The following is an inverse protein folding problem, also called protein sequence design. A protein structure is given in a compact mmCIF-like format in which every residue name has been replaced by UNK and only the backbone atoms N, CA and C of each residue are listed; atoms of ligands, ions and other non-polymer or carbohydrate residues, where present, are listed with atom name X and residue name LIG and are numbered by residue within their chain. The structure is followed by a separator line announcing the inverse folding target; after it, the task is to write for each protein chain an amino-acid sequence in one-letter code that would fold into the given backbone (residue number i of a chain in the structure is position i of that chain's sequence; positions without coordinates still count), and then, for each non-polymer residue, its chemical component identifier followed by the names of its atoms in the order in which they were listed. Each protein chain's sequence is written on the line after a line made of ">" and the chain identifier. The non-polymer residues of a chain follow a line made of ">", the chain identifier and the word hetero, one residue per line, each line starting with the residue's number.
data_IF_548014654382
#
_entry.id   IF_548014654382
#
_cell.length_a   1.000
_cell.length_b   1.000
_cell.length_c   1.000
_cell.angle_alpha   90.00
_cell.angle_beta   90.00
_cell.angle_gamma   90.00
#
_symmetry.space_group_name_H-M   'P 1'
#
loop_
_entity.id
_entity.type
_entity.pdbx_description
1 polymer ?
#
# COMPACT_ATOMS: atom_id res chain seq x y z
N UNK A 1 5.33 20.30 -2.71
CA UNK A 1 5.13 19.90 -3.91
C UNK A 1 4.02 18.63 -4.62
N UNK A 2 3.20 18.66 -4.95
CA UNK A 2 2.03 17.83 -5.08
C UNK A 2 2.80 16.76 -5.69
N UNK A 3 2.22 15.60 -5.00
CA UNK A 3 2.89 14.45 -6.04
C UNK A 3 2.05 14.17 -7.10
N UNK A 4 2.49 13.25 -7.73
CA UNK A 4 1.95 12.94 -9.36
C UNK A 4 0.22 12.03 -8.94
N UNK A 5 -0.41 12.50 -9.52
CA UNK A 5 -1.84 12.09 -9.44
C UNK A 5 -1.81 10.29 -9.74
N UNK A 6 -0.61 9.49 -10.59
CA UNK A 6 -0.53 7.96 -10.28
C UNK A 6 0.65 7.47 -9.35
N UNK A 7 0.89 8.60 -8.42
CA UNK A 7 1.76 8.05 -7.62
C UNK A 7 0.78 7.32 -6.18
N UNK A 8 1.66 5.86 -5.81
CA UNK A 8 0.87 4.84 -5.38
C UNK A 8 0.48 5.45 -3.81
N UNK A 9 1.06 6.95 -3.22
CA UNK A 9 0.40 7.17 -2.17
C UNK A 9 -0.89 7.91 -2.22
N UNK A 10 -0.62 8.40 -3.16
CA UNK A 10 -1.55 9.45 -3.68
C UNK A 10 -3.15 8.24 -3.89
N UNK A 11 -3.04 7.69 -4.79
CA UNK A 11 -3.75 6.12 -4.85
C UNK A 11 -4.32 5.36 -4.40
N UNK A 12 -3.50 4.87 -3.39
CA UNK A 12 -4.01 4.88 -2.12
C UNK A 12 -4.79 5.85 -1.09
N UNK A 13 -4.20 6.48 -0.97
CA UNK A 13 -4.89 7.71 0.29
C UNK A 13 -6.09 7.78 -0.27
N UNK A 14 -6.49 8.33 -1.40
CA UNK A 14 -7.66 8.55 -1.96
C UNK A 14 -8.49 7.23 -1.96
N UNK A 15 -8.33 5.98 -2.27
CA UNK A 15 -8.61 4.47 -1.92
C UNK A 15 -9.56 4.39 -0.49
N UNK A 16 -8.31 4.17 0.34
CA UNK A 16 -8.87 4.60 1.70
C UNK A 16 -9.86 5.40 2.36
N UNK A 17 -9.97 6.93 1.70
CA UNK A 17 -10.84 7.49 2.37
C UNK A 17 -12.05 7.58 1.92
N UNK A 18 -12.31 7.40 -0.06
CA UNK A 18 -13.49 7.05 -0.42
C UNK A 18 -14.38 5.34 0.05
N UNK A 19 -13.27 4.33 -0.05
CA UNK A 19 -14.06 3.34 0.30
C UNK A 19 -14.74 3.31 1.56
N UNK A 20 -14.07 4.01 2.32
CA UNK A 20 -14.90 4.34 4.07
C UNK A 20 -15.92 4.74 3.67
N UNK A 21 -16.20 6.55 3.12
CA UNK A 21 -17.17 7.36 2.94
C UNK A 21 -18.14 6.59 2.11
N UNK A 22 -17.61 5.92 0.66
CA UNK A 22 -18.92 5.43 0.14
C UNK A 22 -19.51 4.02 0.94
N UNK A 23 -18.85 3.22 1.79
CA UNK A 23 -19.16 2.79 2.54
C UNK A 23 -20.20 2.76 3.35
N UNK A 24 -19.88 3.98 4.30
CA UNK A 24 -20.54 4.84 5.03
C UNK A 24 -21.86 5.31 4.29
N UNK A 25 -22.07 5.83 3.57
CA UNK A 25 -23.26 6.63 2.36
C UNK A 25 -23.84 5.16 1.79
N UNK A 26 -23.44 3.89 1.46
CA UNK A 26 -24.41 2.93 1.37
C UNK A 26 -24.87 2.05 2.54
N UNK A 27 -24.46 2.61 3.75
CA UNK A 27 -24.79 1.72 5.24
C UNK A 27 -24.28 0.16 5.33
N UNK A 28 -23.31 -0.19 4.32
CA UNK A 28 -22.12 -1.29 4.26
C UNK A 28 -21.31 -0.95 4.75
N UNK A 29 -20.77 0.00 5.54
CA UNK A 29 -19.74 0.25 6.90
C UNK A 29 -20.40 0.50 8.28
N UNK A 30 -20.23 -0.03 9.55
CA UNK A 30 -20.45 -0.26 10.78
C UNK A 30 -18.88 0.65 11.52
N UNK A 31 -19.18 1.41 11.93
CA UNK A 31 -17.86 1.72 12.39
C UNK A 31 -17.77 1.38 14.36
N UNK A 32 -18.60 0.53 14.40
CA UNK A 32 -18.60 -0.49 15.52
C UNK A 32 -17.94 -2.01 15.45
N UNK A 33 -17.43 -1.99 14.02
CA UNK A 33 -17.22 -3.37 14.20
C UNK A 33 -15.55 -2.86 12.46
N UNK A 34 -14.69 -4.17 13.56
CA UNK A 34 -13.55 -3.88 12.95
C UNK A 34 -13.48 -4.32 11.11
N UNK A 35 -13.09 -3.85 10.38
CA UNK A 35 -12.85 -3.88 9.03
C UNK A 35 -11.30 -3.76 8.47
N UNK A 36 -11.02 -5.15 7.20
CA UNK A 36 -10.06 -4.79 6.56
C UNK A 36 -10.13 -5.26 5.49
N UNK A 37 -9.25 -4.41 4.75
CA UNK A 37 -9.11 -4.60 2.75
C UNK A 37 -8.12 -5.62 3.40
N UNK A 38 -8.28 -7.01 2.11
CA UNK A 38 -7.79 -8.37 2.13
C UNK A 38 -7.21 -8.11 0.33
N UNK A 39 -7.43 -7.66 -0.21
CA UNK A 39 -7.32 -7.32 -1.65
C UNK A 39 -7.56 -5.89 -2.15
N UNK A 40 -6.81 -5.34 -3.13
CA UNK A 40 -6.53 -4.22 -3.76
C UNK A 40 -6.15 -4.21 -5.20
N UNK A 41 -6.58 -4.17 -6.34
CA UNK A 41 -6.27 -4.06 -7.55
C UNK A 41 -6.13 -2.47 -8.13
N UNK A 42 -5.55 -1.95 -9.10
CA UNK A 42 -5.57 -1.10 -9.82
C UNK A 42 -5.20 -0.23 -10.77
N UNK A 43 -5.50 -0.36 -11.56
CA UNK A 43 -4.81 0.17 -13.00
C UNK A 43 -5.16 2.03 -12.90
N UNK A 44 -4.04 2.59 -13.65
CA UNK A 44 -4.02 4.35 -13.67
C UNK A 44 -4.07 4.36 -15.80
N UNK A 45 -4.99 5.27 -15.37
CA UNK A 45 -5.74 5.63 -16.44
C UNK A 45 -4.79 6.47 -17.53
N UNK A 46 -5.63 7.28 -18.08
CA UNK A 46 -4.62 8.38 -19.55
C UNK A 46 -3.34 8.86 -19.05
N UNK A 47 -2.33 8.55 -20.03
CA UNK A 47 -0.81 9.68 -19.54
C UNK A 47 -0.90 10.71 -19.73
N UNK A 48 -1.01 11.69 -18.85
CA UNK A 48 -1.13 13.03 -18.59
C UNK A 48 -2.65 13.63 -18.07
N UNK A 49 -3.38 12.42 -17.38
CA UNK A 49 -4.25 13.13 -16.54
C UNK A 49 -4.16 13.84 -15.39
N UNK A 50 -4.65 14.83 -15.03
CA UNK A 50 -4.86 15.73 -13.57
C UNK A 50 -4.47 14.85 -12.47
N UNK A 51 -5.10 15.19 -11.44
CA UNK A 51 -5.74 14.91 -9.87
C UNK A 51 -6.84 14.41 -10.27
N UNK A 52 -7.06 13.36 -9.42
CA UNK A 52 -8.56 12.88 -9.27
C UNK A 52 -9.23 14.19 -8.63
N UNK A 53 -10.28 14.52 -9.11
CA UNK A 53 -11.70 15.86 -8.83
C UNK A 53 -13.20 14.86 -8.73
N UNK A 54 -12.98 13.79 -9.12
CA UNK A 54 -14.63 13.29 -9.14
C UNK A 54 -14.57 11.51 -8.96
N UNK A 55 -15.32 11.15 -8.65
CA UNK A 55 -15.35 9.49 -8.87
C UNK A 55 -17.00 8.24 -8.94
N UNK A 56 -16.69 7.56 -9.34
CA UNK A 56 -17.77 6.83 -9.71
C UNK A 56 -17.39 5.52 -8.73
N UNK A 57 -18.42 4.72 -7.58
CA UNK A 57 -17.98 3.67 -6.83
C UNK A 57 -19.53 2.81 -7.34
N UNK A 58 -19.14 1.94 -7.38
CA UNK A 58 -19.57 0.51 -7.97
C UNK A 58 -19.82 -0.93 -6.93
N UNK A 59 -20.54 -1.26 -7.18
CA UNK A 59 -20.32 -3.22 -6.59
C UNK A 59 -20.08 -4.30 -7.92
N UNK A 60 -19.26 -4.62 -7.26
CA UNK A 60 -18.98 -6.04 -8.45
C UNK A 60 -18.89 -7.08 -8.10
N UNK A 61 -19.04 -8.16 -8.88
CA UNK A 61 -18.94 -9.32 -8.38
C UNK A 61 -20.15 -10.00 -7.75
N UNK A 62 -19.94 -11.64 -7.74
CA UNK A 62 -21.35 -12.24 -7.55
C UNK A 62 -21.74 -12.16 -6.16
N UNK A 63 -23.48 -12.55 -5.85
CA UNK A 63 -23.81 -12.64 -4.74
C UNK A 63 -22.97 -13.44 -3.42
N UNK A 64 -22.64 -13.29 -2.45
CA UNK A 64 -22.04 -13.75 -1.44
C UNK A 64 -20.11 -12.97 -1.47
N UNK A 65 -19.78 -13.00 -2.56
CA UNK A 65 -18.44 -12.28 -2.92
C UNK A 65 -18.32 -10.71 -3.39
N UNK A 66 -18.94 -10.03 -2.62
CA UNK A 66 -19.08 -8.54 -3.41
C UNK A 66 -17.66 -7.89 -3.61
N UNK A 67 -17.03 -7.29 -4.61
CA UNK A 67 -16.27 -6.41 -4.59
C UNK A 67 -16.83 -5.20 -4.67
N UNK A 68 -16.12 -4.26 -3.95
CA UNK A 68 -15.95 -2.44 -4.06
C UNK A 68 -15.15 -2.52 -5.60
N UNK A 69 -15.44 -1.33 -6.26
CA UNK A 69 -14.90 -0.18 -7.52
C UNK A 69 -15.15 0.86 -7.11
N UNK A 70 -13.92 1.16 -7.60
CA UNK A 70 -14.25 2.79 -7.47
C UNK A 70 -13.20 3.52 -9.05
N UNK A 71 -13.76 4.21 -10.04
CA UNK A 71 -13.57 5.00 -10.83
C UNK A 71 -13.47 6.30 -10.77
N UNK A 72 -12.16 6.95 -10.96
CA UNK A 72 -11.67 8.63 -10.82
C UNK A 72 -11.05 9.24 -12.09
N UNK A 73 -11.86 10.19 -11.65
CA UNK A 73 -11.64 11.36 -13.37
C UNK A 73 -11.10 12.55 -12.75
N UNK A 74 -10.23 13.21 -13.79
CA UNK A 74 -9.99 14.72 -13.57
C UNK A 74 -10.65 15.87 -13.54
N UNK A 75 -10.57 16.76 -13.81
CA UNK A 75 -11.94 18.35 -14.29
C UNK A 75 -12.12 17.94 -15.85
N UNK A 76 -11.27 17.33 -16.41
CA UNK A 76 -11.29 17.21 -17.90
C UNK A 76 -11.95 16.00 -18.35
N UNK A 77 -12.57 15.04 -17.27
CA UNK A 77 -13.09 13.90 -17.54
C UNK A 77 -11.97 12.75 -17.60
N UNK A 78 -10.95 13.12 -18.02
CA UNK A 78 -10.06 11.69 -18.54
C UNK A 78 -10.01 11.06 -17.21
N UNK A 79 -9.47 9.83 -17.86
CA UNK A 79 -9.43 8.67 -16.32
C UNK A 79 -8.50 8.86 -16.01
N UNK A 80 -8.23 8.84 -14.40
CA UNK A 80 -6.83 9.38 -13.97
C UNK A 80 -6.97 7.93 -13.22
N UNK A 81 -7.31 6.68 -12.67
CA UNK A 81 -7.42 5.45 -12.28
C UNK A 81 -8.90 4.27 -12.02
N UNK A 82 -8.70 3.44 -12.00
CA UNK A 82 -9.42 2.78 -11.48
C UNK A 82 -9.16 1.33 -10.73
N UNK A 83 -9.96 1.10 -9.67
CA UNK A 83 -9.69 0.27 -8.50
C UNK A 83 -10.69 -0.74 -8.18
N UNK A 84 -10.43 -2.08 -7.78
CA UNK A 84 -11.20 -2.90 -7.19
C UNK A 84 -11.00 -3.25 -5.74
N UNK A 85 -11.72 -3.49 -4.58
CA UNK A 85 -11.15 -4.33 -3.50
C UNK A 85 -11.90 -5.09 -2.96
N UNK A 86 -11.31 -6.25 -2.22
CA UNK A 86 -12.30 -6.90 -0.89
C UNK A 86 -12.22 -6.61 -0.01
N UNK A 87 -12.96 -6.32 1.14
CA UNK A 87 -12.89 -6.18 2.96
C UNK A 87 -13.49 -7.44 3.38
N UNK A 88 -13.18 -7.56 4.52
CA UNK A 88 -13.76 -8.33 5.25
C UNK A 88 -14.02 -7.02 6.49
N UNK A 89 -15.48 -7.63 7.18
CA UNK A 89 -16.13 -7.15 8.60
C UNK A 89 -16.04 -8.24 9.75
N UNK A 90 -15.57 -7.99 10.43
CA UNK A 90 -15.10 -9.00 11.73
C UNK A 90 -16.14 -8.92 12.49
N UNK A 91 -17.70 -9.52 12.38
CA UNK A 91 -18.92 -9.85 12.76
C UNK A 91 -18.90 -10.08 14.67
N UNK A 92 -18.16 -11.00 14.87
CA UNK A 92 -18.06 -11.41 16.14
C UNK A 92 -16.96 -12.26 17.10
N UNK A 93 -15.91 -11.10 16.33
CA UNK A 93 -14.18 -11.37 17.20
C UNK A 93 -14.51 -9.95 17.96
N UNK A 94 -14.23 -9.89 18.92
CA UNK A 94 -13.30 -9.29 19.70
C UNK A 94 -11.54 -9.00 19.43
N UNK A 95 -12.48 -7.99 18.29
CA UNK A 95 -11.04 -7.80 17.26
C UNK A 95 -9.83 -7.15 18.23
N UNK A 96 -9.74 -5.94 19.12
CA UNK A 96 -8.69 -5.71 19.79
C UNK A 96 -8.24 -6.63 20.55
N UNK A 97 -8.74 -7.39 21.29
CA UNK A 97 -8.12 -8.23 22.47
C UNK A 97 -7.41 -9.51 21.44
N UNK A 98 -7.65 -9.89 20.24
CA UNK A 98 -7.56 -10.64 19.17
C UNK A 98 -5.85 -9.64 18.67
N UNK A 99 -5.92 -8.53 18.10
CA UNK A 99 -4.56 -7.85 18.04
C UNK A 99 -3.77 -7.26 18.90
N UNK A 100 -4.10 -6.91 20.38
CA UNK A 100 -3.18 -7.73 21.40
C UNK A 100 -2.67 -8.84 21.69
N UNK A 101 -3.03 -9.61 21.34
CA UNK A 101 -2.39 -10.98 21.44
C UNK A 101 -1.66 -11.25 20.16
N UNK A 102 -2.02 -10.84 19.35
CA UNK A 102 -1.01 -10.92 17.83
C UNK A 102 0.19 -9.99 18.09
N UNK A 103 0.16 -8.74 18.80
CA UNK A 103 1.40 -8.00 19.04
C UNK A 103 1.95 -8.60 20.42
N UNK A 104 1.62 -9.52 21.52
CA UNK A 104 2.51 -9.87 22.64
C UNK A 104 3.16 -10.95 22.34
N UNK A 105 2.87 -11.45 20.57
CA UNK A 105 3.71 -12.80 20.16
C UNK A 105 4.69 -11.96 19.33
N UNK A 106 4.59 -10.70 18.88
CA UNK A 106 5.93 -10.08 18.73
C UNK A 106 6.90 -9.73 20.01
N UNK A 107 8.71 -9.45 19.40
CA UNK A 107 9.39 -9.29 20.43
C UNK A 107 9.29 -7.75 20.70
N UNK A 108 9.97 -7.73 22.29
CA UNK A 108 10.00 -6.25 22.19
C UNK A 108 10.48 -4.98 20.86
N UNK A 109 9.79 -3.96 20.71
CA UNK A 109 10.22 -3.36 19.66
C UNK A 109 11.74 -3.20 19.80
N UNK A 110 12.33 -3.72 18.45
CA UNK A 110 14.07 -3.66 18.61
C UNK A 110 14.45 -2.88 18.68
N UNK A 111 15.37 -1.78 19.01
CA UNK A 111 16.49 -0.76 19.03
C UNK A 111 16.53 -0.25 17.48
N UNK A 112 16.01 0.03 16.54
CA UNK A 112 16.00 0.73 15.46
C UNK A 112 17.17 1.89 15.36
N UNK A 113 17.45 2.06 16.08
CA UNK A 113 18.86 3.52 15.97
C UNK A 113 19.64 3.45 14.75
N UNK A 114 20.09 2.00 14.97
CA UNK A 114 21.12 1.76 13.57
C UNK A 114 20.76 1.56 12.65
N UNK A 115 19.34 1.51 11.91
CA UNK A 115 18.78 1.10 11.15
C UNK A 115 19.10 1.81 10.17
N UNK A 116 20.07 1.06 9.19
CA UNK A 116 20.17 1.77 7.86
C UNK A 116 19.81 2.33 6.47
N UNK A 117 19.06 3.12 6.38
CA UNK A 117 18.54 4.06 5.39
C UNK A 117 19.17 3.73 3.88
N UNK A 118 18.67 3.56 2.59
CA UNK A 118 18.88 3.66 1.41
C UNK A 118 18.63 5.35 1.38
N UNK A 119 19.79 5.55 0.14
CA UNK A 119 19.81 7.48 -0.43
C UNK A 119 18.41 7.59 -0.97
N UNK A 120 17.89 8.93 -0.06
CA UNK A 120 16.78 9.53 -0.76
C UNK A 120 16.77 9.26 -2.45
N UNK A 121 17.62 9.34 -3.09
CA UNK A 121 18.12 9.38 -5.16
C UNK A 121 17.92 7.84 -5.38
N UNK A 122 18.25 6.60 -4.41
CA UNK A 122 18.61 5.42 -4.99
C UNK A 122 16.89 4.94 -4.98
N UNK A 123 16.37 5.10 -4.02
CA UNK A 123 14.99 4.69 -3.31
C UNK A 123 13.72 5.33 -4.92
N UNK A 124 14.15 6.68 -5.54
CA UNK A 124 13.47 7.63 -6.37
C UNK A 124 12.44 8.56 -5.63
N UNK A 125 12.45 8.84 -4.17
CA UNK A 125 12.01 9.86 -3.44
C UNK A 125 12.72 11.27 -3.74
N UNK A 126 12.02 12.57 -4.04
CA UNK A 126 12.21 13.85 -4.00
C UNK A 126 13.13 13.87 -2.58
N UNK A 127 14.08 14.91 -2.64
CA UNK A 127 14.89 15.43 -1.16
C UNK A 127 13.94 15.91 -0.17
N UNK A 128 12.61 15.76 0.42
CA UNK A 128 11.63 15.88 1.27
C UNK A 128 10.63 14.84 1.48
N UNK A 129 10.98 13.42 0.76
CA UNK A 129 10.55 12.22 0.69
C UNK A 129 11.46 11.43 2.06
N UNK A 130 10.85 10.70 2.40
CA UNK A 130 11.50 9.63 3.04
C UNK A 130 11.82 8.17 2.87
N UNK A 131 13.11 7.87 2.86
CA UNK A 131 13.49 6.17 2.67
C UNK A 131 12.86 5.30 3.35
N UNK A 132 12.16 4.41 3.08
CA UNK A 132 11.46 3.75 4.44
C UNK A 132 12.62 2.13 3.87
N UNK A 133 13.84 1.71 2.92
CA UNK A 133 14.16 0.74 2.56
C UNK A 133 15.67 0.41 3.36
N UNK A 134 16.20 -0.09 3.74
CA UNK A 134 17.58 -0.57 3.89
C UNK A 134 18.11 -0.56 2.19
N UNK A 135 19.30 -0.60 1.90
CA UNK A 135 19.89 -0.48 0.58
C UNK A 135 19.79 -2.57 0.14
N UNK A 136 19.82 -3.07 -0.50
CA UNK A 136 20.09 -3.88 -1.59
C UNK A 136 20.25 -4.94 -0.80
N UNK A 137 20.39 -6.38 -0.45
CA UNK A 137 20.86 -7.07 0.21
C UNK A 137 20.36 -8.45 -1.32
N UNK A 138 21.61 -9.40 -1.22
CA UNK A 138 21.41 -10.55 -2.00
C UNK A 138 21.42 -10.17 -3.56
N UNK A 139 22.24 -10.99 -3.89
CA UNK A 139 22.38 -10.68 -5.79
C UNK A 139 21.32 -11.98 -6.35
N UNK A 140 21.27 -12.97 -6.16
CA UNK A 140 20.61 -13.88 -6.58
C UNK A 140 18.76 -13.47 -6.44
N UNK A 141 18.72 -13.30 -5.41
CA UNK A 141 17.09 -13.26 -4.20
C UNK A 141 17.62 -11.86 -3.71
N UNK A 142 17.15 -10.71 -4.80
CA UNK A 142 17.24 -9.26 -4.31
C UNK A 142 16.20 -9.05 -3.20
N UNK A 143 16.81 -8.54 -2.06
CA UNK A 143 15.98 -7.91 -0.53
C UNK A 143 15.98 -7.06 0.14
N UNK A 144 15.30 -6.12 0.37
CA UNK A 144 15.90 -4.89 1.82
C UNK A 144 14.69 -5.29 2.79
N UNK A 145 15.29 -4.40 3.88
CA UNK A 145 14.61 -4.34 5.28
C UNK A 145 13.87 -3.39 4.89
N UNK A 146 12.71 -3.29 5.26
CA UNK A 146 11.99 -1.54 5.46
C UNK A 146 11.97 -1.52 6.97
N UNK A 147 11.45 -0.38 7.70
CA UNK A 147 11.42 0.62 8.65
C UNK A 147 10.33 1.53 8.50
N UNK A 148 8.88 1.01 9.07
CA UNK A 148 7.85 2.27 9.36
C UNK A 148 7.19 2.25 10.88
N UNK A 149 7.50 3.99 11.04
CA UNK A 149 7.56 4.03 12.20
C UNK A 149 5.96 4.92 12.48
N UNK A 150 5.72 5.22 13.53
CA UNK A 150 4.46 5.95 14.08
C UNK A 150 5.11 7.84 12.99
N UNK A 151 6.04 8.07 13.68
CA UNK A 151 6.76 9.04 12.72
C UNK A 151 6.89 9.36 11.18
N UNK A 152 6.73 8.10 10.61
CA UNK A 152 6.44 7.98 9.22
C UNK A 152 5.65 9.00 8.51
N UNK A 153 4.77 9.53 9.09
CA UNK A 153 3.49 9.72 8.69
C UNK A 153 2.30 8.97 8.44
N UNK A 154 1.76 9.39 7.18
CA UNK A 154 0.13 8.62 6.57
C UNK A 154 0.40 7.32 6.44
N UNK A 155 -1.10 6.99 6.49
CA UNK A 155 -1.93 8.12 6.03
C UNK A 155 -2.79 8.65 7.50
N UNK A 156 -2.85 9.45 7.58
CA UNK A 156 -3.80 10.06 8.74
C UNK A 156 -4.69 9.20 9.44
N UNK A 157 -5.03 8.87 10.70
CA UNK A 157 -5.90 8.04 11.27
C UNK A 157 -7.30 8.37 10.92
N UNK A 158 -8.26 7.61 10.35
CA UNK A 158 -9.72 8.22 9.60
C UNK A 158 -10.48 8.09 10.73
N UNK A 159 -11.26 9.03 11.21
CA UNK A 159 -11.84 9.52 12.95
C UNK A 159 -13.05 8.11 12.78
N UNK A 160 -13.76 8.02 11.35
CA UNK A 160 -14.27 6.62 11.97
C UNK A 160 -13.95 5.33 11.62
N UNK A 161 -12.60 5.38 11.92
CA UNK A 161 -12.26 3.81 11.60
C UNK A 161 -11.07 3.40 12.40
N UNK A 162 -11.86 3.03 13.04
CA UNK A 162 -10.79 2.06 14.41
C UNK A 162 -9.03 1.23 14.28
N UNK A 163 -8.48 1.66 15.04
CA UNK A 163 -7.10 1.28 14.52
C UNK A 163 -6.54 1.24 13.47
N UNK A 164 -6.82 1.92 12.46
CA UNK A 164 -6.50 2.44 10.94
C UNK A 164 -4.80 2.86 11.27
N UNK A 165 -4.34 3.48 12.22
CA UNK A 165 -3.38 4.48 12.69
C UNK A 165 -2.24 2.92 13.56
N UNK A 166 -2.81 1.82 13.37
CA UNK A 166 -1.98 0.99 14.32
C UNK A 166 -0.66 -0.23 14.03
N UNK A 167 -0.90 -0.26 12.92
CA UNK A 167 -0.13 -0.84 11.93
C UNK A 167 0.35 -0.05 10.46
N UNK A 168 0.96 -0.83 9.89
CA UNK A 168 1.77 -0.67 8.49
C UNK A 168 0.08 -0.73 7.14
N UNK A 169 0.18 0.21 6.99
CA UNK A 169 -1.52 0.53 5.96
C UNK A 169 -1.16 -0.12 4.25
N UNK A 170 -2.18 -0.02 3.30
CA UNK A 170 -1.24 -0.25 1.97
C UNK A 170 -1.18 1.22 1.41
N UNK A 171 -0.95 2.60 1.80
CA UNK A 171 -0.53 3.35 1.46
C UNK A 171 0.98 3.51 1.50
N UNK A 172 1.10 2.79 2.56
CA UNK A 172 3.06 2.68 2.88
C UNK A 172 3.25 1.82 2.11
N UNK A 173 2.92 0.12 2.30
CA UNK A 173 3.56 -0.85 1.41
C UNK A 173 3.18 -0.79 0.09
N UNK A 174 2.51 -0.18 -0.81
CA UNK A 174 2.94 0.52 -2.06
C UNK A 174 4.01 1.21 -2.11
N UNK A 175 4.14 2.55 -1.55
CA UNK A 175 5.47 2.99 -1.83
C UNK A 175 6.44 2.56 -1.22
N UNK A 176 6.46 1.64 0.39
CA UNK A 176 8.00 0.67 0.09
C UNK A 176 8.17 -0.40 -1.26
N UNK A 177 6.94 -0.64 -1.50
CA UNK A 177 6.76 -1.49 -3.31
C UNK A 177 7.61 -0.38 -4.23
N UNK A 178 7.22 0.71 -4.29
CA UNK A 178 7.44 1.68 -5.58
C UNK A 178 9.43 1.68 -5.23
N UNK A 179 9.65 2.08 -3.65
CA UNK A 179 10.99 2.27 -3.65
C UNK A 179 12.00 0.90 -3.70
N UNK A 180 11.20 0.07 -3.78
CA UNK A 180 11.99 -1.47 -3.68
C UNK A 180 12.10 -1.44 -5.22
N UNK A 181 11.21 -1.32 -5.89
CA UNK A 181 11.62 -1.03 -7.43
C UNK A 181 12.64 -0.32 -8.53
N UNK A 182 12.81 0.73 -7.62
CA UNK A 182 13.53 2.03 -7.88
C UNK A 182 15.05 1.48 -7.36
N UNK A 183 15.15 0.92 -6.42
CA UNK A 183 16.36 -0.13 -6.32
C UNK A 183 16.68 -1.23 -7.06
N UNK A 184 15.67 -1.59 -7.39
CA UNK A 184 16.16 -2.85 -8.07
C UNK A 184 16.60 -2.77 -9.93
N UNK A 185 15.68 -1.84 -10.31
CA UNK A 185 16.03 -1.43 -11.89
C UNK A 185 16.86 0.31 -11.77
N UNK A 186 17.45 0.85 -10.81
CA UNK A 186 18.23 1.80 -10.87
C UNK A 186 17.89 2.94 -11.62
N UNK A 187 16.32 2.91 -11.83
CA UNK A 187 15.74 3.94 -12.79
C UNK A 187 15.91 5.55 -12.50
N UNK A 188 16.24 6.41 -12.92
CA UNK A 188 16.08 7.62 -13.11
C UNK A 188 14.70 8.38 -12.14
N UNK A 189 13.92 7.47 -13.28
CA UNK A 189 12.21 7.65 -13.12
C UNK A 189 11.01 6.79 -13.34
N UNK A 190 11.00 7.39 -12.25
CA UNK A 190 9.88 5.22 -12.48
C UNK A 190 8.32 6.32 -12.15
N UNK A 191 7.26 5.92 -13.18
CA UNK A 191 5.62 5.67 -12.91
C UNK A 191 5.43 4.69 -12.87
N UNK A 192 4.38 4.15 -11.83
CA UNK A 192 3.44 3.76 -11.61
C UNK A 192 1.95 3.11 -12.08
N UNK A 193 2.30 2.58 -13.04
CA UNK A 193 0.88 2.77 -13.84
C UNK A 193 -0.43 1.54 -13.40
N UNK A 194 -0.07 0.68 -12.31
CA UNK A 194 -0.85 -0.12 -11.90
C UNK A 194 -0.30 -0.89 -10.93
N UNK A 195 -1.22 -1.91 -10.10
CA UNK A 195 -0.66 -2.89 -9.35
C UNK A 195 -1.61 -3.21 -8.84
N UNK A 196 -1.51 -4.87 -7.29
CA UNK A 196 -2.24 -5.52 -6.63
C UNK A 196 -1.41 -5.29 -5.78
N UNK A 197 -2.38 -5.46 -4.05
CA UNK A 197 -1.87 -5.95 -2.93
C UNK A 197 -2.64 -6.90 -2.51
N UNK A 198 -2.02 -7.80 -2.04
CA UNK A 198 -3.31 -9.31 -0.99
C UNK A 198 -2.54 -9.06 0.13
N UNK A 199 -3.29 -8.99 1.27
CA UNK A 199 -3.09 -9.05 2.34
C UNK A 199 -3.63 -10.39 3.31
N UNK A 200 -2.27 -10.72 4.41
CA UNK A 200 -2.82 -11.67 4.88
C UNK A 200 -2.57 -11.43 6.58
N UNK A 201 -1.89 -10.64 6.56
CA UNK A 201 -1.67 -10.51 8.13
C UNK A 201 -1.64 -8.99 8.01
N UNK A 202 -1.30 -8.23 9.41
CA UNK A 202 -0.55 -6.71 9.67
C UNK A 202 1.01 -7.29 10.29
N UNK A 203 1.15 -5.86 9.01
CA UNK A 203 2.84 -5.57 9.77
C UNK A 203 2.72 -4.44 10.84
N UNK A 204 3.38 -4.68 11.66
CA UNK A 204 3.38 -3.86 12.82
C UNK A 204 4.53 -2.88 12.82
N UNK A 205 4.16 -1.60 13.39
CA UNK A 205 4.92 -0.51 13.52
C UNK A 205 6.04 -0.71 14.19
N UNK A 206 7.15 -0.29 13.49
CA UNK A 206 8.77 0.32 14.33
C UNK A 206 9.07 -1.12 14.67
N UNK A 207 8.56 -2.23 13.86
CA UNK A 207 9.46 -3.81 14.21
C UNK A 207 9.64 -3.49 12.40
N UNK A 208 11.04 -3.74 11.94
CA UNK A 208 11.52 -4.05 10.81
C UNK A 208 10.61 -5.03 10.10
N UNK A 209 10.75 -4.89 8.53
CA UNK A 209 10.19 -6.18 7.63
C UNK A 209 10.89 -6.35 6.31
N UNK A 210 10.65 -7.51 5.95
CA UNK A 210 11.71 -8.00 4.65
C UNK A 210 10.55 -8.02 3.50
N UNK A 211 11.00 -6.82 2.59
CA UNK A 211 10.21 -6.74 1.00
C UNK A 211 11.35 -7.68 0.09
N UNK A 212 11.10 -8.74 -0.53
CA UNK A 212 12.06 -9.64 -1.15
C UNK A 212 11.51 -10.05 -2.58
N UNK A 213 12.31 -9.65 -3.74
CA UNK A 213 11.78 -10.05 -5.25
C UNK A 213 11.35 -11.64 -5.59
N UNK A 214 10.06 -11.63 -5.49
CA UNK A 214 9.19 -13.05 -6.14
C UNK A 214 9.32 -13.18 -7.61
N UNK A 215 9.37 -12.11 -8.51
CA UNK A 215 9.36 -12.70 -9.60
C UNK A 215 9.60 -11.20 -10.26
N UNK A 216 10.32 -11.23 -11.55
CA UNK A 216 10.53 -9.60 -12.29
C UNK A 216 9.99 -10.38 -13.74
N UNK A 217 8.68 -9.70 -14.68
CA UNK A 217 9.04 -9.49 -15.32
C UNK A 217 9.54 -8.45 -16.37
N UNK A 218 10.32 -8.18 -17.33
CA UNK A 218 11.14 -6.64 -18.07
C UNK A 218 10.52 -6.83 -19.11
N UNK A 219 9.64 -7.63 -19.75
CA UNK A 219 8.80 -7.38 -21.06
C UNK A 219 7.60 -6.44 -21.19
N UNK A 220 6.75 -6.87 -19.39
CA UNK A 220 5.54 -6.48 -18.65
C UNK A 220 6.10 -5.18 -18.22
N UNK A 221 7.48 -5.14 -17.85
CA UNK A 221 7.38 -3.84 -16.75
C UNK A 221 6.71 -4.49 -14.90
N UNK A 222 6.78 -5.64 -14.81
CA UNK A 222 6.35 -6.39 -13.87
C UNK A 222 7.02 -6.51 -12.52
N UNK A 223 6.57 -6.07 -11.57
CA UNK A 223 7.27 -7.16 -10.39
C UNK A 223 6.77 -7.35 -9.23
N UNK A 224 6.67 -8.82 -8.79
CA UNK A 224 5.97 -9.42 -7.78
C UNK A 224 7.07 -9.40 -6.43
N UNK A 225 6.32 -8.77 -5.28
CA UNK A 225 7.27 -8.69 -4.13
C UNK A 225 6.52 -9.83 -3.00
N UNK A 226 7.48 -10.41 -1.98
CA UNK A 226 6.87 -10.97 -1.30
C UNK A 226 6.89 -9.89 0.53
N UNK A 227 6.22 -9.46 1.20
CA UNK A 227 6.36 -8.84 2.29
C UNK A 227 6.23 -9.70 3.33
N UNK A 228 7.59 -9.84 5.15
CA UNK A 228 7.13 -10.95 5.56
C UNK A 228 7.99 -9.53 6.83
N UNK A 229 6.99 -10.60 7.88
CA UNK A 229 7.70 -9.63 9.24
C UNK A 229 7.49 -11.04 10.13
N UNK A 230 8.24 -11.29 11.03
CA UNK A 230 8.80 -11.97 12.21
C UNK A 230 8.77 -13.49 11.10
N UNK A 231 9.45 -13.82 10.35
CA UNK A 231 8.99 -14.97 9.50
C UNK A 231 7.89 -15.69 8.45
N UNK A 232 7.25 -14.64 8.48
CA UNK A 232 5.44 -14.85 8.27
C UNK A 232 5.39 -13.80 7.09
N UNK A 233 4.88 -14.31 6.03
CA UNK A 233 4.06 -13.35 4.69
C UNK A 233 2.80 -12.71 5.26
N UNK A 234 3.14 -11.37 5.27
CA UNK A 234 1.79 -10.84 5.61
C UNK A 234 1.52 -9.63 4.34
N UNK A 235 1.92 -9.78 2.98
CA UNK A 235 1.27 -9.26 2.04
C UNK A 235 2.01 -9.63 0.62
N UNK A 236 1.40 -10.30 -0.26
CA UNK A 236 1.90 -9.87 -1.97
C UNK A 236 1.64 -8.39 -2.67
N UNK A 237 3.01 -8.04 -2.53
CA UNK A 237 2.45 -7.27 -3.49
C UNK A 237 2.96 -7.07 -5.27
N UNK A 238 2.04 -6.60 -6.38
CA UNK A 238 2.29 -6.67 -7.68
C UNK A 238 2.37 -5.35 -8.04
N UNK A 239 3.44 -4.68 -8.73
CA UNK A 239 3.58 -3.23 -9.22
C UNK A 239 3.94 -3.23 -10.86
N UNK A 240 3.00 -2.53 -11.49
CA UNK A 240 3.38 -2.16 -13.10
C UNK A 240 3.96 -1.03 -13.11
N UNK A 241 4.62 -1.03 -14.13
CA UNK A 241 5.45 0.82 -14.19
C UNK A 241 6.29 0.64 -15.25
N UNK A 242 6.50 2.16 -15.65
CA UNK A 242 7.10 2.65 -16.67
C UNK A 242 8.43 3.13 -15.90
N UNK A 243 9.68 2.91 -16.43
CA UNK A 243 10.94 3.24 -16.27
C UNK A 243 10.97 4.15 -17.41
N UNK A 244 11.43 5.92 -16.90
CA UNK A 244 12.32 6.71 -17.70
C UNK A 244 13.57 6.41 -17.37
N UNK A 245 14.32 6.68 -18.81
CA UNK A 245 15.43 6.80 -18.78
C UNK A 245 16.03 8.20 -19.15
#
# INVERSE_FOLDING_TARGET
>A
LALPAFDPIVVQTINFWTSVETGAARGTFDPTKWSALTQTEWTCGEPGAGHATHGVASVMGEEGAPRFGLTFFDSDGALVYSMSGVGVVFQTRDFEAWREKAKKGMAELPDTSDFQFAPASAVGVATQGQSFLSPLIGHDNPCALALITKESGFPPVHPNLSGSGDHVNSTHLADVARQFVHLLTGAESLTVSGGEMQFKRYVELGHPFLIELEQQDRSDNTVSMAIQQADRLCANVTLKYQAGS
#
